data_IF_206928823672
#
_entry.id   IF_206928823672
#
_cell.length_a   1.000
_cell.length_b   1.000
_cell.length_c   1.000
_cell.angle_alpha   90.00
_cell.angle_beta   90.00
_cell.angle_gamma   90.00
#
_symmetry.space_group_name_H-M   'P 1'
#
loop_
_entity.id
_entity.type
_entity.pdbx_description
1 polymer ?
#
# COMPACT_ATOMS: atom_id res chain seq x y z
N UNK A 1 58.37 -12.07 -19.23
CA UNK A 1 57.85 -10.77 -19.44
C UNK A 1 56.85 -10.85 -20.81
N UNK A 2 55.84 -11.57 -20.41
CA UNK A 2 54.56 -10.49 -20.17
C UNK A 2 54.13 -9.73 -20.68
N UNK A 3 53.61 -10.04 -22.68
CA UNK A 3 51.97 -9.79 -22.96
C UNK A 3 51.15 -8.99 -22.14
N UNK A 4 51.09 -8.67 -23.92
CA UNK A 4 49.60 -7.70 -23.80
C UNK A 4 48.85 -8.32 -23.64
N UNK A 5 47.43 -7.86 -22.82
CA UNK A 5 46.49 -8.66 -23.03
C UNK A 5 45.28 -7.68 -23.67
N UNK A 6 45.15 -8.57 -24.59
CA UNK A 6 43.59 -7.82 -25.65
C UNK A 6 42.38 -7.42 -24.32
N UNK A 7 41.46 -6.20 -24.39
CA UNK A 7 40.77 -6.40 -23.96
C UNK A 7 39.41 -6.03 -24.78
N UNK A 8 38.49 -7.08 -24.62
CA UNK A 8 37.20 -7.29 -25.62
C UNK A 8 36.34 -7.26 -24.27
N UNK A 9 34.97 -6.71 -24.50
CA UNK A 9 33.80 -7.16 -23.58
C UNK A 9 33.27 -5.78 -23.31
N UNK A 10 32.33 -4.99 -23.60
CA UNK A 10 30.86 -4.97 -24.40
C UNK A 10 30.16 -3.76 -24.65
N UNK A 11 30.29 -3.30 -25.27
CA UNK A 11 29.04 -2.12 -25.55
C UNK A 11 27.63 -2.63 -25.75
N UNK A 12 26.67 -2.12 -24.21
CA UNK A 12 25.77 -3.00 -24.69
C UNK A 12 24.59 -2.07 -23.26
N UNK A 13 23.65 -1.42 -23.73
CA UNK A 13 22.69 -0.49 -23.14
C UNK A 13 22.57 0.37 -22.12
N UNK A 14 22.11 1.28 -22.40
CA UNK A 14 20.69 2.39 -22.57
C UNK A 14 19.91 2.10 -20.98
N UNK A 15 19.96 3.37 -20.36
CA UNK A 15 18.78 4.55 -20.00
C UNK A 15 18.08 3.31 -18.92
N UNK A 16 18.48 3.44 -18.01
CA UNK A 16 17.62 3.28 -15.99
C UNK A 16 17.50 4.68 -15.62
N UNK A 17 17.45 6.03 -16.26
CA UNK A 17 16.82 6.70 -15.28
C UNK A 17 15.69 6.33 -14.33
N UNK A 18 15.76 5.54 -13.02
CA UNK A 18 14.85 5.13 -11.90
C UNK A 18 15.37 5.62 -10.78
N UNK A 19 14.92 7.23 -10.91
CA UNK A 19 14.99 8.53 -9.90
C UNK A 19 14.77 7.23 -9.05
N UNK A 20 15.82 7.81 -8.05
CA UNK A 20 15.35 6.93 -6.40
C UNK A 20 14.17 7.51 -5.62
N UNK A 21 13.41 8.41 -5.79
CA UNK A 21 11.90 8.54 -5.17
C UNK A 21 11.13 7.50 -5.49
N UNK A 22 11.11 6.73 -6.72
CA UNK A 22 10.28 6.28 -6.84
C UNK A 22 10.18 4.82 -5.98
N UNK A 23 11.51 3.95 -5.95
CA UNK A 23 11.91 3.11 -5.22
C UNK A 23 11.56 3.33 -3.58
N UNK A 24 11.58 4.57 -2.87
CA UNK A 24 11.39 4.94 -1.94
C UNK A 24 9.78 4.86 -1.44
N UNK A 25 8.90 5.78 -2.49
CA UNK A 25 7.65 5.50 -2.55
C UNK A 25 6.92 4.21 -2.80
N UNK A 26 7.81 2.83 -3.02
CA UNK A 26 7.06 1.64 -2.74
C UNK A 26 6.72 1.24 -1.63
N UNK A 27 7.94 1.85 -0.41
CA UNK A 27 7.81 1.20 0.90
C UNK A 27 6.83 2.20 1.57
N UNK A 28 6.28 2.77 1.33
CA UNK A 28 5.59 3.77 1.60
C UNK A 28 3.93 3.56 2.08
N UNK A 29 2.93 3.07 1.10
CA UNK A 29 2.27 2.31 0.97
C UNK A 29 2.62 1.11 1.77
N UNK A 30 3.42 0.03 1.88
CA UNK A 30 3.34 -0.77 2.14
C UNK A 30 3.84 -1.06 4.06
N UNK A 31 4.33 0.14 4.58
CA UNK A 31 4.70 0.58 5.89
C UNK A 31 3.13 0.49 6.35
N UNK A 32 2.09 1.35 5.90
CA UNK A 32 0.91 1.49 6.47
C UNK A 32 0.22 0.31 6.18
N UNK A 33 0.61 -0.92 5.28
CA UNK A 33 -0.36 -1.65 4.61
C UNK A 33 -0.18 -3.20 6.41
N UNK A 34 0.45 -3.17 6.50
CA UNK A 34 1.38 -3.76 7.94
C UNK A 34 0.62 -3.35 9.06
N UNK A 35 0.78 -2.32 9.27
CA UNK A 35 0.47 -2.24 10.25
C UNK A 35 -0.43 -2.09 10.89
N UNK A 36 -1.73 -1.76 9.83
CA UNK A 36 -3.34 -1.39 10.07
C UNK A 36 -3.83 -2.92 10.41
N UNK A 37 -3.44 -3.87 9.72
CA UNK A 37 -3.58 -5.26 9.76
C UNK A 37 -3.48 -6.16 10.96
N UNK A 38 -1.72 -5.91 11.38
CA UNK A 38 -1.32 -6.39 12.93
C UNK A 38 -2.39 -5.39 13.75
N UNK A 39 -2.69 -4.21 13.95
CA UNK A 39 -3.30 -3.44 14.88
C UNK A 39 -4.44 -4.38 15.42
N UNK A 40 -5.24 -4.45 14.30
CA UNK A 40 -6.65 -4.45 14.31
C UNK A 40 -7.00 -6.05 14.65
N UNK A 41 -6.28 -7.28 14.58
CA UNK A 41 -6.56 -8.50 15.16
C UNK A 41 -6.54 -8.77 16.36
N UNK A 42 -7.89 -9.15 16.73
CA UNK A 42 -7.87 -10.65 16.88
C UNK A 42 -9.33 -11.12 15.87
N UNK A 43 -8.73 -12.23 15.67
CA UNK A 43 -9.39 -13.48 15.07
C UNK A 43 -10.52 -13.62 14.44
N UNK A 44 -11.28 -13.53 13.07
CA UNK A 44 -11.91 -13.79 12.50
C UNK A 44 -12.54 -12.84 11.05
N UNK A 45 -11.27 -11.56 11.23
CA UNK A 45 -11.82 -10.65 10.44
C UNK A 45 -11.81 -10.64 8.89
N UNK A 46 -10.32 -11.35 8.23
CA UNK A 46 -10.20 -11.64 7.21
C UNK A 46 -11.45 -12.51 5.79
N UNK A 47 -12.50 -11.87 6.16
CA UNK A 47 -13.52 -13.05 5.40
C UNK A 47 -13.53 -12.69 4.14
N UNK A 48 -12.88 -11.65 3.50
CA UNK A 48 -12.90 -11.23 1.98
C UNK A 48 -12.71 -11.86 1.11
N UNK A 49 -13.54 -11.32 0.31
CA UNK A 49 -13.75 -12.52 -1.05
C UNK A 49 -13.19 -12.05 -2.60
N UNK A 50 -13.16 -12.58 -3.57
CA UNK A 50 -12.64 -12.86 -4.70
C UNK A 50 -13.23 -11.77 -5.20
N UNK A 51 -13.53 -10.22 -5.84
CA UNK A 51 -14.06 -9.49 -6.36
C UNK A 51 -14.42 -8.38 -5.38
N UNK A 52 -13.92 -8.65 -4.54
CA UNK A 52 -14.21 -7.60 -3.44
C UNK A 52 -13.24 -6.16 -4.37
N UNK A 53 -13.52 -5.39 -4.27
CA UNK A 53 -12.98 -3.87 -4.65
C UNK A 53 -12.86 -2.51 -3.60
N UNK A 54 -11.67 -1.76 -3.99
CA UNK A 54 -11.98 -0.52 -3.32
C UNK A 54 -11.37 0.35 -3.96
N UNK A 55 -11.56 2.17 -3.83
CA UNK A 55 -11.13 2.76 -5.17
C UNK A 55 -10.80 4.28 -4.37
N UNK A 56 -10.11 4.30 -5.01
CA UNK A 56 -9.23 5.59 -4.14
C UNK A 56 -8.79 7.05 -5.03
N UNK A 57 -8.71 7.99 -4.58
CA UNK A 57 -8.26 9.11 -4.97
C UNK A 57 -7.13 9.20 -4.37
N UNK A 58 -5.74 9.52 -4.79
CA UNK A 58 -4.21 9.78 -4.72
C UNK A 58 -4.21 11.69 -4.84
N UNK A 59 -3.61 12.50 -3.82
CA UNK A 59 -3.58 13.62 -3.90
C UNK A 59 -2.64 13.79 -2.98
N UNK A 60 -1.59 14.68 -3.57
CA UNK A 60 -0.35 15.54 -2.80
C UNK A 60 -0.15 16.70 -2.53
N UNK A 61 -0.30 16.80 -1.47
CA UNK A 61 -0.67 18.73 -0.67
C UNK A 61 -1.01 19.35 -1.05
N UNK A 62 -0.77 20.77 -1.63
CA UNK A 62 -1.13 21.63 -2.35
C UNK A 62 -1.64 20.96 -4.21
N UNK A 63 -0.81 20.64 -5.14
CA UNK A 63 -0.38 19.79 -6.05
C UNK A 63 -2.21 19.06 -6.36
N UNK A 64 -2.92 18.82 -5.32
CA UNK A 64 -4.13 18.64 -5.36
C UNK A 64 -4.18 16.99 -5.92
N UNK A 65 -5.63 16.15 -7.11
CA UNK A 65 -5.37 15.06 -7.16
C UNK A 65 -3.91 14.82 -7.94
N UNK A 66 -3.23 13.61 -7.77
CA UNK A 66 -2.09 13.38 -8.57
C UNK A 66 -2.44 11.71 -8.78
N UNK A 67 -3.10 11.44 -8.79
CA UNK A 67 -4.03 9.80 -9.39
C UNK A 67 -4.99 9.17 -8.78
N UNK A 68 -5.02 7.78 -8.82
CA UNK A 68 -5.99 6.51 -8.53
C UNK A 68 -5.32 5.63 -8.23
N UNK A 69 -5.77 4.78 -6.73
CA UNK A 69 -5.31 3.48 -6.68
C UNK A 69 -6.91 2.64 -6.98
N UNK A 70 -6.68 1.65 -7.49
CA UNK A 70 -7.69 0.31 -7.07
C UNK A 70 -7.06 -1.20 -6.19
N UNK A 71 -7.72 -0.95 -5.22
CA UNK A 71 -7.46 -2.21 -4.58
C UNK A 71 -8.05 -3.71 -4.75
N UNK A 72 -8.06 -4.88 -4.83
CA UNK A 72 -8.81 -5.84 -5.35
C UNK A 72 -8.47 -6.73 -4.63
N UNK A 73 -9.42 -7.97 -3.70
CA UNK A 73 -9.02 -9.51 -3.82
C UNK A 73 -8.94 -9.82 -5.47
N UNK A 74 -7.92 -10.74 -5.62
CA UNK A 74 -7.84 -11.18 -6.65
C UNK A 74 -7.55 -12.87 -6.79
N UNK A 75 -7.39 -13.65 -5.45
CA UNK A 75 -7.45 -14.88 -5.75
C UNK A 75 -7.22 -15.52 -3.70
N UNK A 76 -7.74 -16.51 -3.93
CA UNK A 76 -7.98 -17.26 -2.69
C UNK A 76 -7.43 -18.57 -2.74
N UNK A 77 -6.69 -19.03 -1.88
CA UNK A 77 -5.30 -20.19 -1.71
C UNK A 77 -5.97 -20.91 -0.72
N UNK A 78 -7.34 -20.64 -0.03
CA UNK A 78 -7.86 -21.35 1.46
C UNK A 78 -7.47 -20.74 2.56
N UNK A 79 -5.80 -21.26 2.77
CA UNK A 79 -5.09 -20.10 3.98
C UNK A 79 -4.52 -18.89 3.93
N UNK A 80 -4.84 -18.30 2.36
CA UNK A 80 -3.95 -17.24 2.44
C UNK A 80 -4.68 -16.53 0.96
N UNK A 81 -4.57 -15.13 1.15
CA UNK A 81 -5.65 -14.36 -0.09
C UNK A 81 -4.43 -13.39 -0.76
N UNK A 82 -4.66 -13.63 -2.18
CA UNK A 82 -3.79 -12.41 -2.84
C UNK A 82 -5.07 -10.38 -3.45
N UNK A 83 -4.37 -10.09 -2.97
CA UNK A 83 -4.29 -8.53 -3.15
C UNK A 83 -4.00 -8.41 -4.09
N UNK A 84 -4.30 -7.38 -5.12
CA UNK A 84 -3.80 -6.48 -5.98
C UNK A 84 -3.72 -4.65 -5.85
N UNK A 85 -3.31 -4.09 -5.90
CA UNK A 85 -3.54 -2.38 -5.90
C UNK A 85 -2.70 -2.29 -6.96
N UNK A 86 -3.38 -1.47 -7.98
CA UNK A 86 -3.18 -0.68 -9.01
C UNK A 86 -3.37 0.85 -9.10
N UNK A 87 -1.99 1.33 -8.47
CA UNK A 87 -1.36 2.55 -8.79
C UNK A 87 -1.45 3.25 -9.98
N UNK A 88 -1.91 4.43 -10.52
CA UNK A 88 -1.76 5.45 -11.40
C UNK A 88 -1.22 7.06 -11.28
N UNK A 89 -0.64 6.98 -10.85
CA UNK A 89 0.13 8.44 -10.56
C UNK A 89 0.43 9.24 -11.39
N UNK A 90 0.05 9.85 -11.77
CA UNK A 90 0.63 11.12 -13.24
C UNK A 90 0.94 10.85 -14.39
N UNK A 91 0.23 9.55 -15.05
CA UNK A 91 0.46 8.67 -15.46
C UNK A 91 1.51 7.61 -16.01
N UNK A 92 2.57 7.76 -14.59
CA UNK A 92 2.63 6.04 -14.24
C UNK A 92 1.91 5.08 -13.67
N UNK A 93 1.95 3.85 -14.37
CA UNK A 93 1.46 2.67 -13.58
C UNK A 93 2.12 2.21 -12.87
N UNK A 94 1.61 1.44 -11.56
CA UNK A 94 2.33 0.51 -10.41
C UNK A 94 1.34 0.28 -10.30
N UNK A 95 1.83 -1.49 -10.01
CA UNK A 95 0.98 -2.96 -9.74
C UNK A 95 1.32 -3.69 -8.68
N UNK A 96 1.15 -3.78 -7.62
CA UNK A 96 1.46 -4.25 -6.14
C UNK A 96 0.73 -5.67 -5.79
N UNK A 97 1.24 -6.89 -5.79
CA UNK A 97 0.29 -8.13 -5.65
C UNK A 97 1.06 -8.87 -3.87
N UNK A 98 -0.15 -8.75 -3.29
CA UNK A 98 -0.24 -9.20 -1.41
C UNK A 98 -0.48 -9.94 -1.39
N UNK A 99 0.35 -11.30 -0.95
CA UNK A 99 -0.20 -12.69 -0.21
C UNK A 99 -0.04 -12.41 1.13
N UNK A 100 -1.82 -12.98 1.58
CA UNK A 100 -1.60 -12.60 3.21
C UNK A 100 -2.32 -13.47 3.78
N UNK A 101 -1.68 -14.19 4.86
CA UNK A 101 -2.14 -15.30 5.55
C UNK A 101 -3.46 -15.04 6.05
N UNK A 102 -4.67 -15.58 5.83
CA UNK A 102 -5.72 -15.26 6.85
C UNK A 102 -5.70 -15.77 8.29
N UNK A 103 -4.92 -16.42 8.41
CA UNK A 103 -4.61 -17.02 10.11
C UNK A 103 -4.70 -15.42 10.71
N UNK A 104 -3.59 -14.58 10.59
CA UNK A 104 -2.83 -13.72 11.33
C UNK A 104 -2.74 -12.57 10.76
N UNK A 105 -2.88 -12.22 8.90
CA UNK A 105 -2.89 -11.20 8.62
C UNK A 105 -1.27 -10.94 8.17
N UNK A 106 -0.48 -11.60 8.29
CA UNK A 106 1.05 -11.49 7.96
C UNK A 106 1.41 -11.66 6.70
N UNK A 107 1.66 -10.61 5.45
CA UNK A 107 2.16 -10.80 4.41
C UNK A 107 3.46 -11.88 4.49
N UNK A 108 2.39 -12.94 3.31
CA UNK A 108 3.72 -13.79 3.08
C UNK A 108 4.83 -13.79 2.23
N UNK A 109 3.80 -12.94 0.90
CA UNK A 109 4.69 -13.22 -0.59
C UNK A 109 4.35 -11.29 -1.05
N UNK A 110 5.78 -10.51 -1.58
CA UNK A 110 4.75 -9.65 -2.31
C UNK A 110 5.90 -9.02 -3.30
N UNK A 111 4.89 -8.79 -4.47
CA UNK A 111 5.27 -8.99 -6.35
C UNK A 111 5.36 -7.29 -6.88
N UNK A 112 5.87 -6.28 -7.02
CA UNK A 112 5.85 -4.94 -7.72
C UNK A 112 6.34 -5.24 -8.64
N UNK A 113 5.36 -4.88 -10.01
CA UNK A 113 5.56 -4.63 -11.23
C UNK A 113 6.18 -5.91 -11.99
N UNK A 114 5.63 -7.17 -11.43
CA UNK A 114 6.03 -8.64 -11.46
C UNK A 114 7.17 -9.07 -11.41
N UNK A 115 7.71 -8.48 -10.28
CA UNK A 115 8.99 -8.99 -9.42
C UNK A 115 8.38 -8.91 -8.07
N UNK A 116 9.40 -10.04 -7.70
CA UNK A 116 9.23 -10.92 -6.43
C UNK A 116 10.00 -9.59 -5.46
N UNK A 117 9.54 -8.77 -4.54
CA UNK A 117 10.66 -7.89 -3.99
C UNK A 117 10.05 -8.21 -1.98
N UNK A 118 11.10 -8.41 -1.70
CA UNK A 118 11.79 -8.39 -0.02
C UNK A 118 10.46 -7.57 0.92
N UNK A 119 9.49 -8.23 1.39
CA UNK A 119 8.81 -7.47 2.94
C UNK A 119 9.65 -6.62 3.59
N UNK A 120 9.42 -5.35 3.64
CA UNK A 120 9.74 -5.05 4.71
C UNK A 120 9.92 -4.99 6.15
N UNK A 121 10.66 -4.91 6.91
CA UNK A 121 10.72 -5.23 8.44
C UNK A 121 11.13 -3.74 8.59
N UNK A 122 10.35 -3.21 8.89
CA UNK A 122 9.98 -1.92 9.79
C UNK A 122 8.99 -2.01 10.86
N UNK A 123 9.38 -1.74 11.76
CA UNK A 123 8.75 -1.73 13.46
C UNK A 123 7.86 -0.20 13.31
N UNK A 124 6.21 -0.43 13.46
CA UNK A 124 5.55 -0.02 13.28
C UNK A 124 5.28 0.63 15.42
N UNK A 125 5.22 1.91 15.54
CA UNK A 125 4.92 2.45 16.40
C UNK A 125 3.68 3.81 16.26
N UNK A 126 2.48 2.67 17.24
CA UNK A 126 1.28 3.47 16.96
C UNK A 126 1.24 4.54 18.15
N UNK A 127 1.10 5.70 17.78
CA UNK A 127 1.32 6.65 18.60
C UNK A 127 -0.04 6.96 19.08
N UNK A 128 -1.07 7.01 18.63
CA UNK A 128 -2.32 7.32 19.24
C UNK A 128 -3.47 6.66 18.23
N UNK A 129 -4.89 6.23 19.05
CA UNK A 129 -5.70 5.49 18.47
C UNK A 129 -7.23 5.90 19.23
N UNK A 130 -7.95 6.57 18.50
CA UNK A 130 -9.03 7.50 18.55
C UNK A 130 -10.46 7.14 18.12
N UNK A 131 -11.33 7.44 18.45
CA UNK A 131 -12.39 7.64 17.60
C UNK A 131 -12.54 8.65 16.61
N UNK A 132 -12.95 8.31 15.13
CA UNK A 132 -13.02 9.86 14.57
C UNK A 132 -14.28 9.47 13.60
N UNK A 133 -14.70 10.62 13.11
CA UNK A 133 -15.70 10.79 11.96
C UNK A 133 -15.15 11.54 10.77
N UNK A 134 -14.93 11.09 9.34
CA UNK A 134 -14.58 11.28 8.44
C UNK A 134 -15.58 11.50 7.18
N UNK A 135 -15.14 12.40 6.57
CA UNK A 135 -15.84 12.64 5.14
C UNK A 135 -14.85 12.22 4.02
N UNK A 136 -15.22 11.52 3.20
CA UNK A 136 -14.30 11.22 1.70
C UNK A 136 -15.83 11.28 0.58
N UNK A 137 -14.52 11.27 -0.65
CA UNK A 137 -15.79 11.11 -1.50
C UNK A 137 -16.89 9.97 -1.43
N UNK A 138 -16.78 8.76 -1.22
CA UNK A 138 -17.63 7.48 -0.33
C UNK A 138 -18.55 7.69 0.49
N UNK A 139 -18.34 9.04 1.09
CA UNK A 139 -19.25 9.28 2.00
C UNK A 139 -18.69 9.42 3.64
N UNK A 140 -19.90 9.50 4.48
CA UNK A 140 -19.33 9.90 5.91
C UNK A 140 -19.21 8.71 6.64
N UNK A 141 -18.33 8.65 7.38
CA UNK A 141 -18.05 7.10 8.36
C UNK A 141 -17.34 7.36 9.41
N UNK A 142 -18.12 6.48 10.46
CA UNK A 142 -17.08 6.71 11.98
C UNK A 142 -16.35 5.38 11.42
N UNK A 143 -14.92 5.87 12.36
CA UNK A 143 -13.81 5.41 11.86
C UNK A 143 -13.16 5.48 13.62
N UNK A 144 -12.29 4.68 13.10
CA UNK A 144 -10.83 4.25 14.78
C UNK A 144 -9.93 4.74 13.37
N UNK A 145 -9.54 6.07 14.01
CA UNK A 145 -8.30 7.31 13.35
C UNK A 145 -7.19 6.55 14.38
N UNK A 146 -6.12 5.83 13.24
CA UNK A 146 -4.93 5.91 13.97
C UNK A 146 -3.63 6.42 13.44
N UNK A 147 -2.81 7.11 14.09
CA UNK A 147 -1.73 8.12 14.13
C UNK A 147 -0.62 6.77 14.60
N UNK A 148 0.75 6.79 13.51
CA UNK A 148 1.75 5.76 13.75
C UNK A 148 2.96 6.24 12.97
N UNK A 149 3.85 5.57 13.36
CA UNK A 149 5.08 5.99 12.71
C UNK A 149 6.32 4.75 12.43
N UNK A 150 7.42 4.68 11.49
CA UNK A 150 8.34 4.23 11.37
C UNK A 150 9.87 4.36 11.71
N UNK A 151 10.21 3.94 11.43
CA UNK A 151 12.15 4.25 11.55
C UNK A 151 12.09 5.33 9.71
N UNK A 152 11.19 4.87 9.33
CA UNK A 152 11.03 5.72 7.67
C UNK A 152 9.91 7.00 7.67
N UNK A 153 9.13 6.18 8.41
CA UNK A 153 8.02 7.27 7.73
C UNK A 153 7.36 7.88 9.06
N UNK A 154 7.42 9.44 9.19
CA UNK A 154 7.30 10.10 10.16
C UNK A 154 6.42 10.35 10.66
N UNK A 155 5.24 10.34 10.19
CA UNK A 155 3.64 10.21 10.64
C UNK A 155 2.82 9.17 9.29
N UNK A 156 2.47 8.76 9.59
CA UNK A 156 0.93 8.11 8.91
C UNK A 156 -0.33 7.86 9.84
N UNK A 157 -1.55 8.32 9.24
CA UNK A 157 -2.63 8.64 9.81
C UNK A 157 -3.23 7.51 8.61
N UNK A 158 -4.49 6.99 9.40
CA UNK A 158 -5.24 5.54 8.54
C UNK A 158 -6.17 5.42 9.44
N UNK A 159 -7.44 6.06 8.77
CA UNK A 159 -8.99 6.40 9.34
C UNK A 159 -9.36 4.56 8.61
N UNK A 160 -10.22 4.14 10.07
CA UNK A 160 -10.31 2.42 9.22
C UNK A 160 -11.96 2.05 9.88
N UNK A 161 -12.80 1.78 8.89
CA UNK A 161 -14.25 0.96 9.46
C UNK A 161 -14.55 -0.61 8.62
N UNK A 162 -13.77 -1.51 8.84
CA UNK A 162 -14.00 -2.51 7.96
C UNK A 162 -15.34 -3.12 8.48
N UNK A 163 -16.31 -2.87 8.95
CA UNK A 163 -17.59 -2.78 9.02
C UNK A 163 -18.45 -2.31 8.10
N UNK A 164 -18.84 -1.05 7.97
CA UNK A 164 -19.00 -0.58 7.04
C UNK A 164 -18.61 -0.06 5.21
N UNK A 165 -17.04 -0.46 5.31
CA UNK A 165 -16.96 -0.75 4.02
C UNK A 165 -16.12 -2.16 3.75
N UNK A 166 -15.17 -1.95 2.91
CA UNK A 166 -14.53 -3.35 2.51
C UNK A 166 -12.90 -3.75 2.96
N UNK A 167 -12.71 -5.22 2.99
CA UNK A 167 -11.28 -5.48 3.02
C UNK A 167 -10.95 -5.66 4.26
N UNK A 168 -9.43 -4.63 4.67
CA UNK A 168 -9.18 -3.85 5.87
C UNK A 168 -10.25 -2.57 6.21
N UNK A 169 -10.98 -2.01 5.38
CA UNK A 169 -11.48 -1.17 5.84
C UNK A 169 -10.68 0.27 5.75
N UNK A 170 -9.77 0.34 5.02
CA UNK A 170 -9.13 1.63 4.91
C UNK A 170 -9.98 3.30 4.02
N UNK A 171 -10.44 4.18 4.90
CA UNK A 171 -11.72 5.07 4.19
C UNK A 171 -10.43 6.42 4.34
N UNK A 172 -9.88 6.45 4.68
CA UNK A 172 -8.31 7.78 4.12
C UNK A 172 -7.24 7.12 5.02
N UNK A 173 -5.99 7.75 4.53
CA UNK A 173 -4.35 7.65 4.69
C UNK A 173 -4.03 8.60 3.98
N UNK A 174 -3.34 9.13 5.54
CA UNK A 174 -2.17 10.28 4.75
C UNK A 174 -0.91 9.87 5.48
N UNK A 175 0.34 9.92 4.66
CA UNK A 175 1.01 9.83 4.66
C UNK A 175 2.26 10.75 4.63
N UNK A 176 3.16 11.30 5.45
CA UNK A 176 4.18 12.33 5.13
C UNK A 176 5.24 12.12 4.64
N UNK A 177 5.41 12.68 3.24
CA UNK A 177 6.83 12.22 2.66
C UNK A 177 8.17 12.82 2.78
N UNK A 178 7.92 13.48 3.49
CA UNK A 178 8.80 14.70 4.58
C UNK A 178 8.79 15.93 3.46
N UNK A 179 8.35 15.63 1.84
CA UNK A 179 8.16 16.97 1.30
C UNK A 179 6.65 17.22 1.54
N UNK A 180 5.74 16.47 0.78
CA UNK A 180 4.37 16.74 1.24
C UNK A 180 3.84 15.88 1.54
N UNK A 181 2.49 15.97 1.96
CA UNK A 181 1.57 14.87 2.34
C UNK A 181 0.50 14.16 1.38
N UNK A 182 0.86 12.76 1.23
CA UNK A 182 -0.13 12.15 0.30
C UNK A 182 -0.95 11.28 1.30
N UNK A 183 -1.83 12.23 0.33
CA UNK A 183 -3.45 12.04 1.26
C UNK A 183 -4.20 10.79 -0.05
N UNK A 184 -4.74 9.61 0.60
CA UNK A 184 -5.29 8.43 -0.33
C UNK A 184 -6.94 9.29 0.74
N UNK A 185 -7.80 9.10 -0.20
CA UNK A 185 -9.53 9.16 0.55
C UNK A 185 -10.44 7.68 -0.64
N UNK A 186 -11.00 7.35 0.13
CA UNK A 186 -11.97 6.31 -0.44
C UNK A 186 -13.28 7.18 -1.46
N UNK A 187 -13.79 6.59 -2.77
CA UNK A 187 -13.93 6.87 -3.77
C UNK A 187 -15.08 6.22 -3.75
N UNK A 188 -14.83 5.08 -3.82
CA UNK A 188 -16.29 3.74 -3.43
C UNK A 188 -15.69 2.33 -3.49
N UNK A 189 -16.60 1.27 -2.97
CA UNK A 189 -16.16 0.19 -2.85
C UNK A 189 -16.84 -0.81 -3.37
N UNK A 190 -17.08 -2.05 -3.34
CA UNK A 190 -17.68 -3.11 -3.77
C UNK A 190 -17.58 -4.36 -3.11
N UNK A 191 -18.50 -4.93 -2.06
CA UNK A 191 -18.23 -6.21 -1.12
C UNK A 191 -19.13 -7.53 -1.75
N UNK A 192 -18.57 -8.46 -2.25
CA UNK A 192 -19.76 -9.40 -3.02
C UNK A 192 -19.75 -10.19 -2.00
N UNK A 193 -21.05 -10.60 -2.41
CA UNK A 193 -22.13 -11.27 -1.26
C UNK A 193 -21.96 -12.01 -0.57
#
# INVERSE_FOLDING_TARGET
MVSFKKIFITLGMAVSLATPALASQNSIDLLSYQTVLTSLAPFDLINWKVGDTANYNISAGFFGKVGVMVKSVTKDEGTAIWITQNMELQGQKQVVEILISKADGKTLRMIVNGKEEKIPDDKLEIISQDYAEVTVPAGKFETIHIVAKTEKVKKLEVWINPRDTVMEGTVKQIVNTGMFDLTMELTSFNRMP
#
